data_IF_333146267736
#
_entry.id   IF_333146267736
#
_cell.length_a   1.000
_cell.length_b   1.000
_cell.length_c   1.000
_cell.angle_alpha   90.00
_cell.angle_beta   90.00
_cell.angle_gamma   90.00
#
_symmetry.space_group_name_H-M   'P 1'
#
loop_
_entity.id
_entity.type
_entity.pdbx_description
1 polymer ?
#
# COMPACT_ATOMS: atom_id res chain seq x y z
N UNK A 1 -24.65 2.31 1.61
CA UNK A 1 -24.21 2.53 2.56
C UNK A 1 -23.59 3.67 3.09
N UNK A 2 -23.48 4.59 4.05
CA UNK A 2 -22.20 5.78 3.83
C UNK A 2 -21.27 5.18 4.75
N UNK A 3 -19.95 5.06 3.77
CA UNK A 3 -18.59 4.76 5.21
C UNK A 3 -18.69 5.90 5.85
N UNK A 4 -18.45 5.43 6.85
CA UNK A 4 -17.94 6.32 8.28
C UNK A 4 -15.86 6.33 7.60
N UNK A 5 -15.20 6.94 8.38
CA UNK A 5 -13.87 7.61 8.05
C UNK A 5 -13.20 6.41 8.38
N UNK A 6 -13.50 5.48 9.10
CA UNK A 6 -12.52 4.33 9.41
C UNK A 6 -12.58 3.54 8.15
N UNK A 7 -14.07 3.36 7.75
CA UNK A 7 -13.86 2.32 6.06
C UNK A 7 -13.15 2.94 5.47
N UNK A 8 -13.29 3.95 5.25
CA UNK A 8 -12.35 4.70 4.17
C UNK A 8 -10.84 4.70 4.43
N UNK A 9 -10.45 4.93 5.83
CA UNK A 9 -9.01 4.39 5.81
C UNK A 9 -8.92 2.58 6.11
N UNK A 10 -9.61 1.66 6.21
CA UNK A 10 -9.43 0.56 6.08
C UNK A 10 -9.66 0.40 4.43
N UNK A 11 -10.05 1.22 3.40
CA UNK A 11 -10.19 1.09 1.88
C UNK A 11 -8.53 1.82 1.42
N UNK A 12 -8.41 2.19 2.09
CA UNK A 12 -7.16 2.87 1.77
C UNK A 12 -5.91 2.08 2.24
N UNK A 13 -5.94 1.72 3.06
CA UNK A 13 -4.70 0.38 3.36
C UNK A 13 -4.73 -0.67 2.80
N UNK A 14 -6.36 -1.21 2.34
CA UNK A 14 -6.17 -2.13 0.75
C UNK A 14 -5.72 -1.47 -0.01
N UNK A 15 -6.48 -1.14 -0.99
CA UNK A 15 -5.86 -0.23 -1.77
C UNK A 15 -3.98 -0.04 -2.18
N UNK A 16 -3.51 0.73 -1.02
CA UNK A 16 -2.39 0.30 -0.68
C UNK A 16 -1.38 -0.66 -0.70
N UNK A 17 -2.16 -1.98 0.20
CA UNK A 17 -1.14 -3.76 0.07
C UNK A 17 -1.55 -3.95 -1.54
N UNK A 18 -2.51 -3.43 -2.42
CA UNK A 18 -2.64 -3.77 -3.16
C UNK A 18 -1.63 -3.62 -4.81
N UNK A 19 -1.25 -1.98 -4.39
CA UNK A 19 -0.12 -1.44 -4.88
C UNK A 19 0.85 -1.79 -4.82
N UNK A 20 1.63 -2.06 -3.41
CA UNK A 20 2.96 -3.05 -3.43
C UNK A 20 3.32 -4.28 -3.74
N UNK A 21 1.79 -5.35 -3.76
CA UNK A 21 1.61 -6.44 -4.58
C UNK A 21 2.21 -5.93 -5.97
N UNK A 22 1.39 -5.29 -6.38
CA UNK A 22 1.48 -5.18 -8.06
C UNK A 22 2.42 -4.92 -8.74
N UNK A 23 3.11 -3.57 -8.05
CA UNK A 23 4.41 -3.01 -8.03
C UNK A 23 5.54 -3.95 -7.97
N UNK A 24 5.41 -4.94 -7.11
CA UNK A 24 6.23 -6.15 -6.86
C UNK A 24 6.03 -7.06 -8.25
N UNK A 25 4.85 -7.52 -8.06
CA UNK A 25 4.92 -8.44 -9.50
C UNK A 25 4.96 -8.28 -10.95
N UNK A 26 5.15 -6.29 -11.07
CA UNK A 26 5.01 -5.64 -11.97
C UNK A 26 6.79 -5.92 -12.29
N UNK A 27 7.78 -6.10 -11.45
CA UNK A 27 8.92 -6.05 -10.66
C UNK A 27 9.94 -7.28 -11.53
N UNK A 28 8.85 -8.28 -11.63
CA UNK A 28 9.15 -9.60 -12.29
C UNK A 28 8.95 -9.92 -13.16
N UNK A 29 8.04 -9.14 -13.79
CA UNK A 29 7.88 -9.48 -15.40
C UNK A 29 8.62 -8.83 -16.13
N UNK A 30 8.62 -7.10 -15.84
CA UNK A 30 9.52 -6.25 -17.12
C UNK A 30 10.75 -6.84 -17.02
N UNK A 31 11.62 -6.48 -18.40
CA UNK A 31 12.75 -7.25 -18.64
C UNK A 31 14.13 -6.22 -18.46
N UNK A 32 13.59 -4.73 -18.10
CA UNK A 32 14.35 -3.46 -18.57
C UNK A 32 14.78 -3.65 -16.67
N UNK A 33 16.16 -3.35 -16.35
CA UNK A 33 16.66 -3.73 -15.11
C UNK A 33 16.40 -2.34 -14.21
N UNK A 34 16.28 -1.17 -15.05
CA UNK A 34 16.30 0.01 -14.57
C UNK A 34 14.74 0.31 -14.49
N UNK A 35 14.05 -0.14 -14.80
CA UNK A 35 12.47 -0.37 -14.38
C UNK A 35 12.04 -1.16 -13.87
N UNK A 36 12.85 -2.48 -13.24
CA UNK A 36 12.52 -3.05 -12.17
C UNK A 36 13.25 -2.71 -11.17
N UNK A 37 14.42 -1.91 -11.01
CA UNK A 37 14.44 -1.44 -9.22
C UNK A 37 13.83 -0.24 -9.30
N UNK A 38 13.22 0.71 -10.35
CA UNK A 38 12.08 2.13 -10.09
C UNK A 38 10.71 1.22 -9.81
N UNK A 39 10.39 -0.44 -10.31
CA UNK A 39 9.03 -0.70 -9.35
C UNK A 39 9.33 -1.02 -7.94
N UNK A 40 10.35 -1.73 -7.77
CA UNK A 40 10.50 -2.03 -6.40
C UNK A 40 10.41 -1.18 -5.54
N UNK A 41 11.75 0.29 -5.73
CA UNK A 41 11.86 1.44 -4.76
C UNK A 41 9.91 1.72 -4.55
N UNK A 42 8.78 1.72 -6.10
CA UNK A 42 7.86 2.22 -5.88
C UNK A 42 6.62 1.01 -4.95
N UNK A 43 7.27 -0.09 -4.91
CA UNK A 43 6.47 -0.98 -3.84
C UNK A 43 6.90 -0.91 -2.15
N UNK A 44 8.05 -0.46 -2.15
CA UNK A 44 8.54 -0.16 -0.84
C UNK A 44 8.15 0.96 -0.44
N UNK A 45 8.04 2.25 -1.03
CA UNK A 45 7.55 3.27 -0.60
C UNK A 45 5.55 3.14 -0.28
N UNK A 46 5.21 1.89 -1.14
CA UNK A 46 4.01 2.19 -0.42
C UNK A 46 3.50 1.37 0.53
N UNK A 47 4.35 0.25 0.74
CA UNK A 47 4.90 -0.43 2.05
C UNK A 47 4.73 0.66 3.34
N UNK A 48 5.35 1.44 3.25
CA UNK A 48 5.85 2.18 3.99
C UNK A 48 4.95 3.12 4.52
N UNK A 49 4.46 3.26 3.33
CA UNK A 49 2.53 4.19 3.44
C UNK A 49 1.13 3.71 4.30
N UNK A 50 1.57 1.64 3.99
CA UNK A 50 0.34 0.88 4.42
C UNK A 50 1.02 0.41 5.68
N UNK A 51 1.97 0.56 6.02
CA UNK A 51 2.50 0.60 7.71
C UNK A 51 1.85 1.61 8.04
N UNK A 52 1.96 2.99 7.79
CA UNK A 52 1.53 4.43 8.40
C UNK A 52 -0.04 4.62 8.83
N UNK A 53 -0.71 3.64 7.64
CA UNK A 53 -2.16 3.81 7.72
C UNK A 53 -2.98 2.30 8.31
N UNK A 54 -1.98 1.16 8.92
CA UNK A 54 -2.22 0.35 9.96
C UNK A 54 -1.74 0.74 11.36
N UNK A 55 -0.53 1.66 11.18
CA UNK A 55 -0.39 2.07 12.56
C UNK A 55 -1.68 3.48 13.13
N UNK A 56 -1.46 3.64 12.11
CA UNK A 56 -2.97 4.76 12.66
C UNK A 56 -4.18 4.19 13.31
N UNK A 57 -4.71 3.19 12.55
CA UNK A 57 -5.69 2.29 13.00
C UNK A 57 -6.05 1.53 13.94
N UNK A 58 -4.64 1.09 14.22
CA UNK A 58 -4.44 0.29 15.44
C UNK A 58 -4.20 1.17 16.77
N UNK A 59 -3.46 2.40 16.36
CA UNK A 59 -2.98 3.24 17.86
C UNK A 59 -4.01 4.17 17.69
N UNK A 60 -4.85 4.30 16.73
CA UNK A 60 -6.23 5.08 17.31
C UNK A 60 -7.49 4.34 17.33
N UNK A 61 -7.47 3.21 18.28
CA UNK A 61 -8.74 2.15 18.78
C UNK A 61 -9.66 3.54 19.48
N UNK A 62 -10.66 4.26 18.61
CA UNK A 62 -11.58 5.31 19.23
C UNK A 62 -12.64 4.00 19.99
N UNK A 63 -12.41 4.03 21.11
CA UNK A 63 -13.17 3.40 21.93
C UNK A 63 -14.67 3.66 22.16
#
# INVERSE_FOLDING_TARGET
MKFNSEDYLKKALLDTQERVRDFMDFSYEVENPEVQEFLRDFAKTEGLQAQKLKDYLENNKVY
#
